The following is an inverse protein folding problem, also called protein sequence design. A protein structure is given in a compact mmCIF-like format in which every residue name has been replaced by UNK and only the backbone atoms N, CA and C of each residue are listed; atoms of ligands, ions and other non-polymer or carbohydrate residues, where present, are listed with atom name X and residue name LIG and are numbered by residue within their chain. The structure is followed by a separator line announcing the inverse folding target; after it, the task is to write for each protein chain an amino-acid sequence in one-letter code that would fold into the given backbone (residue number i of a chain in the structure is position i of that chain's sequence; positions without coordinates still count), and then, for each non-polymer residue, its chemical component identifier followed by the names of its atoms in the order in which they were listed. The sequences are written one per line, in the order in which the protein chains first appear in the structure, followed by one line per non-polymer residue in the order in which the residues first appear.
data_IF_774232169729
#
_entry.id   IF_774232169729
#
_cell.length_a   1.000
_cell.length_b   1.000
_cell.length_c   1.000
_cell.angle_alpha   90.00
_cell.angle_beta   90.00
_cell.angle_gamma   90.00
#
_symmetry.space_group_name_H-M   'P 1'
#
loop_
_entity.id
_entity.type
_entity.pdbx_description
1 polymer ?
#
# COMPACT_ATOMS: atom_id res chain seq x y z
N UNK A 1 -14.47 0.66 -43.73
CA UNK A 1 -13.97 -0.01 -43.32
C UNK A 1 -14.98 -0.13 -41.58
N UNK A 2 -15.68 -1.36 -41.40
CA UNK A 2 -16.88 -1.32 -40.39
C UNK A 2 -15.83 -1.99 -39.45
N UNK A 3 -15.72 -1.33 -38.30
CA UNK A 3 -15.09 -2.28 -36.79
C UNK A 3 -15.88 -2.93 -36.63
N UNK A 4 -15.00 -4.41 -36.51
CA UNK A 4 -15.83 -5.24 -35.94
C UNK A 4 -15.96 -5.06 -34.28
N UNK A 5 -17.22 -5.18 -33.85
CA UNK A 5 -17.58 -4.98 -32.09
C UNK A 5 -16.45 -6.56 -31.63
N UNK A 6 -15.83 -6.02 -30.56
CA UNK A 6 -14.99 -6.70 -29.32
C UNK A 6 -15.88 -7.24 -28.78
N UNK A 7 -16.17 -9.12 -28.91
CA UNK A 7 -17.21 -9.69 -28.05
C UNK A 7 -16.96 -9.41 -26.01
N UNK A 8 -17.90 -9.50 -25.89
CA UNK A 8 -17.82 -9.12 -24.45
C UNK A 8 -16.92 -10.07 -23.60
N UNK A 9 -16.04 -9.55 -23.05
CA UNK A 9 -14.70 -10.09 -22.10
C UNK A 9 -16.01 -11.10 -20.93
N UNK A 10 -15.82 -12.55 -21.00
CA UNK A 10 -16.42 -13.62 -20.44
C UNK A 10 -15.77 -13.39 -19.25
N UNK A 11 -15.68 -12.61 -18.17
CA UNK A 11 -14.62 -13.07 -17.14
C UNK A 11 -14.52 -14.19 -16.11
N UNK A 12 -15.52 -14.89 -16.76
CA UNK A 12 -15.51 -16.33 -15.97
C UNK A 12 -15.48 -17.78 -17.26
N UNK A 13 -14.81 -18.47 -17.53
CA UNK A 13 -15.11 -20.23 -18.14
C UNK A 13 -14.32 -20.78 -16.48
N UNK A 14 -15.65 -21.40 -15.55
CA UNK A 14 -15.33 -22.16 -15.15
C UNK A 14 -16.37 -23.22 -15.48
N UNK A 15 -16.06 -24.68 -15.46
CA UNK A 15 -17.23 -25.75 -15.58
C UNK A 15 -18.28 -25.78 -14.52
N UNK A 16 -19.28 -24.70 -14.26
CA UNK A 16 -20.36 -24.98 -13.13
C UNK A 16 -21.22 -26.44 -13.68
N UNK A 17 -20.71 -27.16 -12.71
CA UNK A 17 -22.50 -28.29 -13.05
C UNK A 17 -23.63 -26.91 -12.71
N UNK A 18 -24.79 -27.65 -13.51
CA UNK A 18 -25.94 -27.55 -13.47
C UNK A 18 -26.74 -27.20 -11.65
N UNK A 19 -26.36 -25.82 -11.11
CA UNK A 19 -26.78 -25.24 -9.86
C UNK A 19 -28.48 -25.23 -10.50
N UNK A 20 -29.33 -25.25 -9.76
CA UNK A 20 -30.78 -24.89 -9.56
C UNK A 20 -31.17 -23.32 -9.82
N UNK A 21 -31.52 -23.33 -10.91
CA UNK A 21 -32.00 -21.57 -10.91
C UNK A 21 -32.37 -20.55 -9.63
N UNK A 22 -31.19 -20.04 -9.02
CA UNK A 22 -31.68 -19.05 -8.21
C UNK A 22 -32.87 -18.25 -8.20
N UNK A 23 -33.38 -18.14 -7.37
CA UNK A 23 -34.80 -17.11 -7.95
C UNK A 23 -34.19 -15.78 -7.99
N UNK A 24 -34.24 -15.39 -8.76
CA UNK A 24 -34.02 -13.35 -9.10
C UNK A 24 -33.68 -13.34 -7.77
N UNK A 25 -32.91 -12.20 -7.52
CA UNK A 25 -32.51 -11.45 -6.62
C UNK A 25 -33.92 -10.30 -6.08
N UNK A 26 -34.73 -10.10 -5.14
CA UNK A 26 -35.57 -9.11 -4.32
C UNK A 26 -35.08 -7.82 -5.62
N UNK A 27 -36.16 -7.29 -6.07
CA UNK A 27 -35.50 -5.75 -7.05
C UNK A 27 -35.15 -5.16 -5.44
N UNK A 28 -33.99 -4.84 -5.71
CA UNK A 28 -33.50 -3.15 -4.87
C UNK A 28 -34.20 -1.99 -4.78
N UNK A 29 -35.46 -1.72 -3.93
CA UNK A 29 -36.13 -0.31 -3.69
C UNK A 29 -35.13 0.63 -4.23
N UNK A 30 -35.10 1.76 -5.00
CA UNK A 30 -34.49 2.60 -5.00
C UNK A 30 -34.59 3.30 -3.61
N UNK A 31 -33.36 4.14 -3.32
CA UNK A 31 -33.71 4.61 -2.23
C UNK A 31 -34.41 5.86 -2.48
N UNK A 32 -34.76 6.45 -1.23
CA UNK A 32 -35.38 8.22 -1.15
C UNK A 32 -34.11 8.98 -1.26
N UNK A 33 -34.50 10.00 -2.17
CA UNK A 33 -33.55 10.54 -2.21
C UNK A 33 -33.98 12.09 -1.65
N UNK A 34 -35.07 12.26 -1.30
CA UNK A 34 -35.52 13.62 -0.56
C UNK A 34 -36.03 13.59 0.34
N UNK A 35 -35.84 14.17 1.66
CA UNK A 35 -36.12 13.98 2.74
C UNK A 35 -36.57 15.93 3.43
N UNK A 36 -37.73 15.91 4.27
CA UNK A 36 -37.17 16.95 5.33
C UNK A 36 -36.64 16.41 6.41
N UNK A 37 -36.08 17.78 7.18
CA UNK A 37 -35.29 17.53 7.95
C UNK A 37 -36.15 16.75 9.29
N UNK A 38 -37.16 17.07 9.81
CA UNK A 38 -38.30 16.43 11.14
C UNK A 38 -38.32 14.48 10.92
N UNK A 39 -38.07 14.46 9.10
CA UNK A 39 -38.31 13.01 8.21
C UNK A 39 -36.95 12.30 8.48
N UNK A 40 -36.43 13.35 8.16
CA UNK A 40 -34.82 13.19 8.19
C UNK A 40 -34.45 12.34 9.80
N UNK A 41 -34.57 13.60 10.71
CA UNK A 41 -34.35 13.13 12.50
C UNK A 41 -35.47 11.47 12.84
N UNK A 42 -36.55 11.83 11.96
CA UNK A 42 -37.19 10.61 12.64
C UNK A 42 -36.99 9.16 11.74
N UNK A 43 -36.38 9.02 10.57
CA UNK A 43 -36.06 8.01 10.03
C UNK A 43 -35.04 7.08 10.92
N UNK A 44 -35.28 5.58 10.90
CA UNK A 44 -34.05 4.53 11.37
C UNK A 44 -33.56 4.31 10.55
N UNK A 45 -31.73 4.65 10.50
CA UNK A 45 -30.82 4.25 9.17
C UNK A 45 -29.65 3.06 9.96
N UNK A 46 -29.71 2.07 9.27
CA UNK A 46 -28.74 0.77 9.57
C UNK A 46 -27.58 1.39 9.77
N UNK A 47 -26.30 0.95 10.77
CA UNK A 47 -24.99 1.75 10.51
C UNK A 47 -24.20 1.01 9.68
N UNK A 48 -23.31 1.87 9.43
CA UNK A 48 -22.35 1.57 7.69
C UNK A 48 -22.21 -0.20 7.71
N UNK A 49 -21.95 -0.77 6.83
CA UNK A 49 -21.58 -1.86 6.73
C UNK A 49 -19.77 -1.76 6.88
N UNK A 50 -19.24 -2.13 7.45
CA UNK A 50 -17.76 -2.55 7.56
C UNK A 50 -17.24 -3.47 6.57
N UNK A 51 -16.25 -3.42 5.87
CA UNK A 51 -14.93 -4.27 5.70
C UNK A 51 -14.49 -4.81 6.52
N UNK A 52 -13.43 -3.52 6.66
CA UNK A 52 -12.65 -3.74 8.27
C UNK A 52 -13.38 -2.83 8.95
N UNK A 53 -13.61 -3.08 10.30
CA UNK A 53 -14.36 -2.09 11.25
C UNK A 53 -13.07 -1.15 11.71
N UNK A 54 -14.01 0.37 11.96
CA UNK A 54 -12.45 1.44 11.85
C UNK A 54 -12.14 1.98 11.17
N UNK A 55 -11.92 1.13 9.76
CA UNK A 55 -11.09 1.31 8.98
C UNK A 55 -11.07 1.59 7.60
N UNK A 56 -12.33 0.32 7.32
CA UNK A 56 -12.78 0.58 5.83
C UNK A 56 -14.21 0.03 6.05
N UNK A 57 -15.13 1.08 5.99
CA UNK A 57 -16.90 1.47 5.94
C UNK A 57 -17.09 1.10 4.36
N UNK A 58 -18.54 1.07 3.80
CA UNK A 58 -18.94 0.54 2.88
C UNK A 58 -18.97 1.88 1.85
N UNK A 59 -18.79 2.31 0.85
CA UNK A 59 -18.54 3.58 0.01
C UNK A 59 -17.11 3.15 -0.53
N UNK A 60 -16.44 4.63 -1.26
CA UNK A 60 -14.96 4.20 -1.71
C UNK A 60 -13.97 4.66 -0.81
N UNK A 61 -13.85 3.70 -0.73
CA UNK A 61 -11.66 4.31 0.09
C UNK A 61 -10.76 4.71 -0.95
N UNK A 62 -10.42 5.25 -0.70
CA UNK A 62 -9.00 5.89 -1.51
C UNK A 62 -7.28 4.95 -0.31
N UNK A 63 -6.92 3.82 -1.31
CA UNK A 63 -5.31 3.87 -0.84
C UNK A 63 -4.38 4.12 -0.91
N UNK A 64 -4.07 5.18 -0.82
CA UNK A 64 -3.03 6.11 -1.00
C UNK A 64 -1.59 6.00 -0.12
N UNK A 65 -0.46 6.06 -1.12
CA UNK A 65 1.18 6.01 -0.25
C UNK A 65 2.17 6.16 -1.72
N UNK A 66 3.36 6.37 -1.13
CA UNK A 66 4.61 6.33 -2.33
C UNK A 66 4.56 4.99 -3.43
N UNK A 67 5.38 5.04 -4.26
CA UNK A 67 5.65 4.04 -4.89
C UNK A 67 6.18 2.85 -3.79
N UNK A 68 6.04 1.37 -3.89
CA UNK A 68 6.52 0.36 -3.04
C UNK A 68 6.73 0.32 -1.55
N UNK A 69 5.65 1.48 -1.22
CA UNK A 69 5.57 1.12 0.49
C UNK A 69 4.64 0.06 1.20
N UNK A 70 3.90 -0.80 -0.12
CA UNK A 70 3.77 -2.24 0.68
C UNK A 70 2.10 -2.15 0.22
N UNK A 71 0.72 -1.05 -0.56
CA UNK A 71 -0.39 -1.17 -0.79
C UNK A 71 -0.56 -2.30 -1.04
N UNK A 72 -0.12 -2.95 -2.53
CA UNK A 72 -0.39 -4.15 -3.19
C UNK A 72 -0.49 -5.25 -1.91
N UNK A 73 0.32 -5.17 -0.75
CA UNK A 73 0.59 -6.43 0.22
C UNK A 73 -0.45 -5.86 1.61
N UNK A 74 -0.79 -4.92 1.32
CA UNK A 74 -2.05 -4.61 2.45
C UNK A 74 -3.46 -4.57 1.77
N UNK A 75 -3.74 -4.38 0.34
CA UNK A 75 -4.89 -4.47 0.04
C UNK A 75 -5.16 -6.15 -0.21
N UNK A 76 -4.47 -6.93 -0.90
CA UNK A 76 -4.35 -7.84 -0.76
C UNK A 76 -4.54 -8.92 0.83
N UNK A 77 -4.03 -8.39 1.05
CA UNK A 77 -4.17 -9.04 3.25
C UNK A 77 -5.50 -8.84 3.57
N UNK A 78 -5.82 -7.19 3.35
CA UNK A 78 -7.55 -7.52 3.45
C UNK A 78 -8.48 -8.10 2.58
N UNK A 79 -8.15 -8.33 1.30
CA UNK A 79 -8.87 -8.88 0.51
C UNK A 79 -9.06 -10.96 1.44
N UNK A 80 -7.77 -10.79 1.59
CA UNK A 80 -7.79 -12.59 1.93
C UNK A 80 -8.74 -12.65 3.34
N UNK A 81 -8.28 -11.38 4.18
CA UNK A 81 -9.13 -11.39 5.43
C UNK A 81 -11.00 -11.50 5.34
N UNK A 82 -10.90 -10.26 4.79
CA UNK A 82 -12.72 -10.36 4.19
C UNK A 82 -12.98 -11.63 3.72
N UNK A 83 -12.00 -12.01 2.50
CA UNK A 83 -12.78 -13.43 2.13
C UNK A 83 -12.96 -14.55 2.55
N UNK A 84 -11.82 -15.07 3.60
CA UNK A 84 -12.32 -15.89 4.71
C UNK A 84 -12.78 -15.65 5.54
N UNK A 85 -13.33 -14.38 6.17
CA UNK A 85 -14.11 -14.21 7.62
C UNK A 85 -13.57 -14.49 8.66
N UNK A 86 -11.56 -13.86 8.75
CA UNK A 86 -10.91 -14.15 9.60
C UNK A 86 -10.50 -12.93 10.63
N UNK A 87 -9.25 -12.85 10.84
CA UNK A 87 -8.68 -11.02 11.00
C UNK A 87 -7.88 -10.20 9.81
N UNK A 88 -8.05 -8.97 10.14
CA UNK A 88 -7.50 -8.32 9.24
C UNK A 88 -5.71 -7.86 10.32
N UNK A 89 -5.57 -7.63 9.82
CA UNK A 89 -3.74 -7.18 10.77
C UNK A 89 -3.81 -7.65 11.46
N UNK A 90 -4.15 -9.57 11.68
CA UNK A 90 -4.08 -10.74 12.58
C UNK A 90 -4.98 -9.87 14.07
N UNK A 91 -5.92 -8.54 14.40
CA UNK A 91 -6.56 -8.07 15.28
C UNK A 91 -7.45 -8.25 15.10
N UNK A 92 -8.21 -7.49 14.22
CA UNK A 92 -9.09 -6.85 13.55
C UNK A 92 -10.36 -7.36 13.66
N UNK A 93 -11.36 -8.37 13.81
CA UNK A 93 -12.00 -9.13 13.45
C UNK A 93 -13.00 -9.32 12.06
N UNK A 94 -13.04 -9.12 11.23
CA UNK A 94 -13.81 -8.96 10.16
C UNK A 94 -15.15 -9.99 9.42
N UNK A 95 -16.26 -9.47 9.15
CA UNK A 95 -17.00 -10.16 8.45
C UNK A 95 -16.79 -10.49 6.98
N UNK A 96 -16.89 -11.96 7.05
CA UNK A 96 -16.26 -12.75 5.62
C UNK A 96 -17.64 -12.36 4.46
N UNK A 97 -17.05 -12.60 3.37
CA UNK A 97 -18.18 -12.91 2.09
C UNK A 97 -17.24 -12.84 1.00
N UNK A 98 -17.97 -12.48 -0.25
CA UNK A 98 -17.23 -12.76 -1.56
C UNK A 98 -16.19 -11.41 -1.31
N UNK A 99 -15.19 -11.53 -2.24
CA UNK A 99 -14.21 -10.08 -2.33
C UNK A 99 -14.36 -9.90 -3.80
N UNK A 100 -13.74 -9.08 -4.72
CA UNK A 100 -13.50 -9.00 -6.29
C UNK A 100 -12.14 -8.60 -6.15
N UNK A 101 -11.03 -8.86 -6.80
CA UNK A 101 -9.86 -8.42 -6.40
C UNK A 101 -9.40 -7.99 -7.65
N UNK A 102 -9.52 -6.78 -8.35
CA UNK A 102 -8.85 -6.74 -9.70
C UNK A 102 -7.43 -6.20 -9.53
N UNK A 103 -6.21 -6.79 -9.96
CA UNK A 103 -4.94 -6.79 -9.59
C UNK A 103 -4.26 -6.29 -11.11
N UNK A 104 -4.40 -5.09 -11.92
CA UNK A 104 -4.57 -4.63 -13.14
C UNK A 104 -2.92 -4.58 -13.44
N UNK A 105 -2.37 -4.11 -12.64
CA UNK A 105 -0.61 -4.68 -13.01
C UNK A 105 0.15 -5.50 -12.74
N UNK A 106 -0.65 -6.97 -12.58
CA UNK A 106 -0.33 -7.99 -12.10
C UNK A 106 -0.36 -9.40 -12.85
N UNK A 107 0.72 -9.49 -12.64
CA UNK A 107 0.44 -11.40 -13.47
C UNK A 107 -0.13 -12.38 -12.65
N UNK A 108 -0.94 -13.25 -13.01
CA UNK A 108 -1.32 -14.66 -12.08
C UNK A 108 0.26 -15.11 -11.21
N UNK A 109 1.29 -15.08 -12.16
CA UNK A 109 2.31 -15.86 -11.40
C UNK A 109 2.50 -15.37 -10.02
N UNK A 110 2.66 -13.68 -10.15
CA UNK A 110 3.18 -13.02 -9.20
C UNK A 110 2.17 -12.88 -8.09
N UNK A 111 0.89 -12.87 -8.82
CA UNK A 111 -0.02 -12.71 -7.55
C UNK A 111 -0.67 -15.00 -6.68
N UNK A 112 0.02 -15.70 -7.11
CA UNK A 112 0.34 -16.81 -6.67
C UNK A 112 1.35 -16.70 -5.87
N UNK A 113 2.38 -16.33 -6.36
CA UNK A 113 3.79 -15.82 -5.35
C UNK A 113 3.40 -15.13 -4.08
N UNK A 114 2.33 -13.93 -4.22
CA UNK A 114 1.94 -13.30 -2.84
C UNK A 114 1.31 -13.67 -2.12
N UNK A 115 0.16 -14.60 -2.78
CA UNK A 115 -0.82 -15.25 -1.59
C UNK A 115 -0.37 -16.60 -1.13
N UNK A 116 1.02 -17.11 -1.73
CA UNK A 116 1.05 -18.07 -0.96
C UNK A 116 2.79 -17.36 0.31
N UNK A 117 3.02 -16.58 0.01
CA UNK A 117 3.49 -15.57 1.40
C UNK A 117 2.71 -15.47 2.56
N UNK A 118 1.47 -14.86 1.74
CA UNK A 118 0.28 -14.28 2.72
C UNK A 118 -0.38 -15.59 3.75
N UNK A 119 -0.90 -16.49 2.97
CA UNK A 119 -1.44 -17.75 3.47
C UNK A 119 -0.59 -18.94 4.61
N UNK A 120 0.85 -18.75 3.81
CA UNK A 120 1.49 -19.76 4.52
C UNK A 120 1.10 -21.16 4.37
N UNK A 121 0.64 -21.61 5.37
CA UNK A 121 0.26 -23.58 5.27
C UNK A 121 -1.58 -23.14 5.10
N UNK A 122 -1.78 -22.07 5.26
CA UNK A 122 -3.36 -21.61 4.84
C UNK A 122 -4.27 -21.81 3.36
N UNK A 123 -5.44 -22.76 3.55
CA UNK A 123 -6.13 -22.74 2.30
C UNK A 123 -6.54 -21.31 1.80
N UNK A 124 -6.58 -20.87 0.40
CA UNK A 124 -6.86 -20.15 -0.14
C UNK A 124 -8.39 -20.37 0.16
N UNK A 125 -9.18 -18.57 0.49
CA UNK A 125 -10.35 -18.56 0.49
C UNK A 125 -11.18 -18.86 -0.65
N UNK A 126 -12.17 -19.59 -1.00
CA UNK A 126 -13.17 -19.43 -2.12
C UNK A 126 -13.77 -18.04 -2.31
N UNK A 127 -14.26 -17.32 -1.29
CA UNK A 127 -14.52 -16.54 -1.79
C UNK A 127 -14.10 -15.17 -2.30
N UNK A 128 -12.40 -15.25 -2.68
CA UNK A 128 -12.28 -14.09 -2.97
C UNK A 128 -11.50 -14.32 -4.73
N UNK A 129 -11.98 -14.00 -5.32
CA UNK A 129 -12.20 -13.78 -7.01
C UNK A 129 -11.13 -12.66 -7.55
N UNK A 130 -9.92 -13.17 -8.40
CA UNK A 130 -9.07 -12.22 -9.03
C UNK A 130 -8.94 -12.22 -10.25
N UNK A 131 -8.47 -11.02 -10.28
CA UNK A 131 -9.13 -10.38 -11.95
C UNK A 131 -7.88 -9.53 -12.43
N UNK A 132 -6.97 -10.47 -13.57
CA UNK A 132 -5.95 -9.39 -13.47
C UNK A 132 -6.15 -8.41 -15.00
N UNK A 133 -7.44 -8.64 -15.63
CA UNK A 133 -7.57 -7.71 -16.97
C UNK A 133 -8.88 -7.34 -16.63
N UNK A 134 -9.82 -5.90 -16.76
CA UNK A 134 -10.78 -5.49 -17.02
C UNK A 134 -10.24 -4.16 -17.68
N UNK A 135 -11.25 -4.14 -18.42
CA UNK A 135 -11.25 -2.78 -19.08
C UNK A 135 -11.78 -1.48 -18.35
N UNK A 136 -10.89 -0.32 -18.81
CA UNK A 136 -11.44 1.06 -18.36
C UNK A 136 -13.50 1.33 -17.93
N UNK A 137 -13.67 1.89 -16.63
CA UNK A 137 -14.85 2.19 -16.22
C UNK A 137 -15.78 2.46 -17.42
N UNK A 138 -15.39 4.01 -18.39
CA UNK A 138 -16.02 4.08 -19.28
C UNK A 138 -16.38 3.29 -20.92
N UNK A 139 -15.47 1.81 -20.38
CA UNK A 139 -15.52 0.98 -22.00
C UNK A 139 -16.21 -0.47 -21.24
N UNK A 140 -17.18 -0.72 -20.48
CA UNK A 140 -17.63 -1.53 -19.40
C UNK A 140 -16.97 -1.93 -18.34
N UNK A 141 -16.03 -1.67 -17.74
CA UNK A 141 -15.57 -1.75 -16.40
C UNK A 141 -16.80 -1.83 -15.12
N UNK A 142 -17.00 -0.77 -16.02
CA UNK A 142 -18.46 -0.83 -14.33
C UNK A 142 -19.18 -1.22 -14.60
N UNK A 143 -19.46 -2.13 -15.86
CA UNK A 143 -20.97 -3.56 -16.00
C UNK A 143 -20.50 -4.81 -15.64
N UNK A 144 -18.89 -4.51 -16.21
CA UNK A 144 -17.99 -5.94 -15.97
C UNK A 144 -18.17 -6.71 -14.28
N UNK A 145 -17.90 -5.44 -13.28
CA UNK A 145 -17.84 -5.10 -12.02
C UNK A 145 -19.50 -5.48 -11.13
N UNK A 146 -20.20 -5.08 -12.29
CA UNK A 146 -22.00 -4.90 -11.73
C UNK A 146 -22.14 -6.47 -11.77
N UNK A 147 -21.72 -6.99 -13.36
CA UNK A 147 -22.25 -8.25 -13.79
C UNK A 147 -21.72 -9.72 -12.32
N UNK A 148 -20.22 -9.39 -11.72
CA UNK A 148 -19.99 -9.92 -10.57
C UNK A 148 -20.84 -9.98 -9.98
N UNK A 149 -20.82 -8.46 -8.79
CA UNK A 149 -21.44 -8.38 -7.84
C UNK A 149 -23.26 -8.57 -8.41
N UNK A 150 -24.00 -8.65 -9.28
CA UNK A 150 -25.19 -9.25 -9.19
C UNK A 150 -25.03 -10.82 -8.85
N UNK A 151 -23.89 -11.46 -9.06
CA UNK A 151 -24.22 -12.96 -9.22
C UNK A 151 -23.30 -13.13 -7.82
N UNK A 152 -23.00 -12.29 -6.80
CA UNK A 152 -22.86 -12.29 -5.44
C UNK A 152 -23.34 -11.10 -4.58
N UNK A 153 -24.88 -11.66 -4.07
CA UNK A 153 -25.52 -10.36 -3.49
C UNK A 153 -24.64 -9.93 -1.82
N UNK A 154 -23.69 -11.36 -1.14
CA UNK A 154 -23.38 -11.30 -0.32
C UNK A 154 -21.87 -10.54 -0.24
N UNK A 155 -21.24 -9.71 -1.45
CA UNK A 155 -20.31 -9.28 -1.89
C UNK A 155 -20.24 -7.99 -0.65
N UNK A 156 -18.61 -8.20 -0.38
CA UNK A 156 -18.38 -7.14 0.85
C UNK A 156 -17.24 -5.73 0.54
N UNK A 157 -16.61 -6.38 -0.64
CA UNK A 157 -15.82 -5.52 -0.86
C UNK A 157 -15.16 -5.46 -2.30
N UNK A 158 -14.94 -4.91 -3.38
CA UNK A 158 -14.12 -4.79 -4.32
C UNK A 158 -12.99 -3.76 -4.36
N UNK A 159 -11.59 -4.30 -4.58
CA UNK A 159 -10.57 -3.94 -4.53
C UNK A 159 -10.06 -3.51 -5.82
N UNK A 160 -9.61 -2.34 -5.51
CA UNK A 160 -9.19 -1.61 -7.66
C UNK A 160 -7.91 -1.65 -7.27
N UNK A 161 -6.48 -2.73 -7.99
CA UNK A 161 -5.08 -2.12 -7.82
C UNK A 161 -4.53 -1.98 -9.26
N UNK A 162 -4.52 -0.99 -9.88
CA UNK A 162 -4.39 0.40 -9.43
C UNK A 162 -5.51 1.07 -10.83
N UNK A 163 -5.99 2.06 -8.97
CA UNK A 163 -7.36 2.92 -9.83
C UNK A 163 -6.67 3.40 -11.30
N UNK A 164 -5.71 3.70 -11.87
CA UNK A 164 -5.05 4.19 -12.74
C UNK A 164 -5.61 3.56 -14.06
N UNK A 165 -5.75 1.98 -13.88
CA UNK A 165 -5.69 1.53 -15.49
C UNK A 165 -7.59 1.49 -15.53
N UNK A 166 -8.57 1.90 -14.61
CA UNK A 166 -9.69 1.69 -14.85
C UNK A 166 -9.97 3.08 -15.21
N UNK A 167 -9.56 4.25 -14.76
CA UNK A 167 -9.73 5.77 -15.17
C UNK A 167 -10.44 5.54 -16.47
N UNK A 168 -9.71 5.19 -17.57
CA UNK A 168 -9.57 5.40 -19.28
C UNK A 168 -8.64 6.56 -19.55
N UNK A 169 -9.09 7.28 -20.77
CA UNK A 169 -8.25 8.27 -21.32
C UNK A 169 -9.69 9.62 -20.94
N UNK A 170 -8.94 10.38 -20.63
CA UNK A 170 -9.63 12.20 -20.60
C UNK A 170 -10.25 12.52 -21.66
N UNK A 171 -11.45 12.93 -21.58
CA UNK A 171 -11.91 13.66 -23.01
C UNK A 171 -10.88 15.12 -23.17
N UNK A 172 -10.52 15.32 -24.67
CA UNK A 172 -9.91 16.60 -24.62
C UNK A 172 -10.39 18.02 -23.76
N UNK A 173 -9.95 18.54 -23.63
CA UNK A 173 -10.21 19.79 -22.46
C UNK A 173 -10.70 19.75 -21.37
N UNK A 174 -11.07 18.52 -20.99
CA UNK A 174 -11.18 17.80 -19.30
C UNK A 174 -9.92 17.99 -18.34
N UNK A 175 -10.19 19.02 -17.13
CA UNK A 175 -9.20 19.30 -16.06
C UNK A 175 -8.49 17.80 -15.79
N UNK A 176 -7.52 17.68 -15.26
CA UNK A 176 -6.89 16.27 -14.47
C UNK A 176 -7.81 15.86 -13.15
N UNK A 177 -8.31 17.34 -13.06
CA UNK A 177 -8.85 17.32 -11.27
C UNK A 177 -10.63 16.63 -11.70
N UNK A 178 -11.11 17.07 -12.48
CA UNK A 178 -12.54 16.66 -13.51
C UNK A 178 -12.22 15.02 -14.07
N UNK A 179 -11.83 14.70 -14.89
CA UNK A 179 -11.71 13.46 -15.49
C UNK A 179 -11.47 12.48 -14.25
N UNK A 180 -10.40 12.90 -13.16
CA UNK A 180 -10.22 12.01 -11.98
C UNK A 180 -11.75 11.74 -11.04
N UNK A 181 -12.27 13.08 -10.71
CA UNK A 181 -13.54 12.99 -10.27
C UNK A 181 -14.70 11.85 -10.43
N UNK A 182 -14.85 12.26 -11.95
CA UNK A 182 -15.76 11.88 -12.71
C UNK A 182 -15.38 10.14 -12.91
N UNK A 183 -13.66 9.88 -12.97
CA UNK A 183 -13.72 8.58 -12.42
C UNK A 183 -13.59 7.58 -10.57
N UNK A 184 -13.81 8.38 -10.13
CA UNK A 184 -14.38 7.97 -8.91
C UNK A 184 -16.04 7.83 -8.85
N UNK A 185 -16.48 8.71 -9.23
CA UNK A 185 -17.84 8.91 -9.39
C UNK A 185 -18.64 7.34 -10.01
N UNK A 186 -17.70 6.96 -11.01
CA UNK A 186 -17.92 5.29 -11.31
C UNK A 186 -18.14 4.01 -10.40
N UNK A 187 -17.00 4.23 -9.42
CA UNK A 187 -16.88 3.40 -8.16
C UNK A 187 -17.94 3.84 -7.07
N UNK A 188 -18.01 5.29 -6.93
CA UNK A 188 -18.84 5.66 -6.01
C UNK A 188 -20.52 4.96 -6.27
N UNK A 189 -21.33 5.01 -7.43
CA UNK A 189 -22.14 4.58 -7.87
C UNK A 189 -22.37 3.20 -8.22
N UNK A 190 -21.17 2.21 -7.76
CA UNK A 190 -21.19 0.55 -8.04
C UNK A 190 -21.26 0.36 -6.30
N UNK A 191 -20.58 1.26 -4.82
CA UNK A 191 -20.18 1.21 -3.73
C UNK A 191 -21.68 1.76 -3.51
N UNK A 192 -22.05 2.89 -3.53
CA UNK A 192 -23.41 3.46 -2.79
C UNK A 192 -25.00 1.85 -3.55
N UNK A 193 -24.78 1.70 -4.77
CA UNK A 193 -26.15 0.48 -5.25
C UNK A 193 -25.94 -0.73 -4.25
N UNK A 194 -24.89 -1.03 -4.59
CA UNK A 194 -24.81 -2.58 -3.96
C UNK A 194 -24.31 -2.77 -2.54
N UNK A 195 -24.07 -1.29 -1.59
CA UNK A 195 -23.66 -1.25 -0.51
C UNK A 195 -22.28 -1.92 -0.05
N UNK A 196 -21.30 -1.55 -0.49
CA UNK A 196 -19.97 -2.24 -0.14
C UNK A 196 -18.99 -1.73 -0.01
N UNK A 197 -17.54 -1.87 0.40
CA UNK A 197 -16.40 -0.63 0.30
C UNK A 197 -15.86 -0.98 -1.28
N UNK A 198 -15.70 -0.23 -1.77
CA UNK A 198 -14.64 -0.20 -2.97
C UNK A 198 -13.29 0.78 -2.68
N UNK A 199 -12.41 0.16 -2.29
CA UNK A 199 -11.26 0.16 -2.25
C UNK A 199 -9.99 0.35 -3.81
N UNK A 200 -9.68 1.70 -3.90
CA UNK A 200 -9.00 2.26 -4.99
C UNK A 200 -8.00 2.46 -4.94
N UNK A 201 -6.85 1.46 -5.29
CA UNK A 201 -5.53 1.68 -4.71
C UNK A 201 -4.84 2.44 -6.01
N UNK A 202 -4.13 3.77 -5.42
CA UNK A 202 -3.40 4.75 -6.16
C UNK A 202 -1.94 5.07 -5.59
N UNK A 203 -1.34 5.77 -6.42
CA UNK A 203 0.28 5.87 -6.42
C UNK A 203 0.35 7.06 -5.99
N UNK A 204 0.52 7.89 -5.11
CA UNK A 204 1.19 8.99 -4.92
C UNK A 204 2.31 9.79 -5.68
N UNK A 205 2.80 10.64 -5.83
CA UNK A 205 3.86 11.52 -6.50
C UNK A 205 4.14 12.05 -5.08
N UNK A 206 6.01 11.98 -4.81
CA UNK A 206 6.89 12.20 -4.14
C UNK A 206 6.00 14.08 -3.56
N UNK A 207 5.23 14.53 -2.72
CA UNK A 207 5.72 15.59 -2.55
C UNK A 207 5.89 15.57 -1.21
N UNK A 208 6.88 16.28 -0.39
CA UNK A 208 7.51 16.25 1.25
C UNK A 208 6.19 17.33 1.88
N UNK A 209 5.33 16.96 1.88
CA UNK A 209 4.48 17.52 3.05
C UNK A 209 4.27 17.59 3.92
N UNK A 210 3.94 18.20 5.30
CA UNK A 210 3.69 17.47 6.76
C UNK A 210 2.13 17.15 6.61
N UNK A 211 1.31 17.64 5.82
CA UNK A 211 0.09 16.86 5.67
C UNK A 211 -0.50 15.85 4.73
N UNK A 212 -0.93 14.73 5.05
CA UNK A 212 -0.71 13.67 4.33
C UNK A 212 -1.69 13.90 3.52
N UNK A 213 -3.18 14.56 3.65
CA UNK A 213 -4.35 15.00 2.47
C UNK A 213 -3.33 15.55 1.16
N UNK A 214 -2.23 16.29 1.57
CA UNK A 214 -1.73 17.10 0.29
C UNK A 214 -1.02 16.36 -0.08
N UNK A 215 -0.44 15.49 0.31
CA UNK A 215 0.28 14.56 -0.89
C UNK A 215 -0.34 13.49 -1.62
N UNK A 216 -1.45 12.85 -0.80
CA UNK A 216 -2.57 12.81 -1.89
C UNK A 216 -3.16 13.43 -3.46
N UNK A 217 -3.22 14.94 -2.94
CA UNK A 217 -3.47 16.10 -3.55
C UNK A 217 -2.66 16.01 -4.83
N UNK A 218 -2.02 15.54 -5.03
CA UNK A 218 -1.40 15.44 -6.75
C UNK A 218 -2.68 15.59 -8.00
N UNK A 219 -3.90 15.16 -7.50
CA UNK A 219 -5.21 15.99 -8.16
C UNK A 219 -5.95 15.57 -6.52
N UNK A 220 -6.25 17.13 -6.31
CA UNK A 220 -7.21 16.91 -5.40
C UNK A 220 -8.95 16.40 -6.07
N UNK A 221 -9.04 16.32 -7.14
CA UNK A 221 -10.02 15.48 -7.28
C UNK A 221 -10.59 13.82 -6.49
N UNK A 222 -9.40 13.40 -7.15
CA UNK A 222 -9.55 11.82 -6.04
C UNK A 222 -10.12 11.70 -4.42
N UNK A 223 -9.40 12.50 -3.82
CA UNK A 223 -9.71 12.47 -2.44
C UNK A 223 -11.24 13.11 -2.17
N UNK A 224 -11.37 13.99 -2.71
CA UNK A 224 -12.56 14.75 -2.88
C UNK A 224 -13.98 13.91 -2.90
N UNK A 225 -13.71 12.84 -4.02
CA UNK A 225 -14.49 12.36 -4.48
C UNK A 225 -14.89 10.98 -3.82
N UNK A 226 -13.79 10.78 -2.85
CA UNK A 226 -13.95 9.37 -2.22
C UNK A 226 -14.75 9.65 -0.56
N UNK A 227 -15.26 8.75 -0.35
CA UNK A 227 -15.67 8.67 1.45
C UNK A 227 -14.63 8.58 2.47
N UNK A 228 -13.93 7.34 2.15
CA UNK A 228 -12.26 8.13 3.20
C UNK A 228 -11.26 7.53 2.62
N UNK A 229 -10.34 8.38 3.20
CA UNK A 229 -8.95 8.28 2.27
C UNK A 229 -8.03 7.51 3.56
N UNK A 230 -7.07 6.82 3.21
CA UNK A 230 -6.29 5.56 3.85
C UNK A 230 -4.35 5.90 2.81
N UNK A 231 -4.03 6.93 3.86
CA UNK A 231 -2.38 6.71 3.42
C UNK A 231 -1.28 6.18 4.56
N UNK A 232 -1.19 5.12 3.64
CA UNK A 232 0.05 4.20 3.89
C UNK A 232 1.50 4.94 3.83
N UNK A 233 2.26 5.38 4.74
CA UNK A 233 3.37 5.96 5.17
C UNK A 233 4.73 5.16 6.04
N UNK A 234 5.56 4.86 4.86
CA UNK A 234 6.55 3.94 5.55
C UNK A 234 7.87 4.66 4.93
N UNK A 235 8.84 4.71 6.03
CA UNK A 235 10.41 4.96 5.49
C UNK A 235 11.24 3.45 4.47
N UNK A 236 11.59 4.02 3.83
CA UNK A 236 12.40 3.07 3.07
C UNK A 236 14.20 2.37 4.14
N UNK A 237 13.84 1.05 4.18
CA UNK A 237 14.17 0.23 4.84
C UNK A 237 13.51 -0.17 6.19
N UNK A 238 12.89 0.39 6.79
CA UNK A 238 11.81 0.18 8.07
C UNK A 238 10.95 -0.49 7.68
N UNK A 239 10.60 -1.54 8.80
CA UNK A 239 9.69 -2.26 8.79
C UNK A 239 8.01 -1.93 9.05
N UNK A 240 8.33 -0.94 9.92
CA UNK A 240 6.94 -0.29 10.39
C UNK A 240 6.72 0.99 9.32
N UNK A 241 5.13 1.14 9.79
CA UNK A 241 4.65 2.33 8.86
C UNK A 241 3.18 3.16 9.65
N UNK A 242 3.07 4.34 9.03
CA UNK A 242 1.47 4.52 9.69
C UNK A 242 0.45 4.86 8.62
N UNK A 243 -0.52 4.05 9.02
CA UNK A 243 -1.46 4.12 8.15
C UNK A 243 -2.67 5.15 8.72
N UNK A 244 -2.43 6.32 8.05
CA UNK A 244 -3.22 7.39 8.40
C UNK A 244 -5.01 7.27 7.82
N UNK A 245 -6.25 7.12 8.32
CA UNK A 245 -7.11 7.17 7.95
C UNK A 245 -8.24 8.45 8.29
N UNK A 246 -8.95 8.89 7.34
CA UNK A 246 -9.56 9.41 7.29
C UNK A 246 -11.06 9.74 6.40
N UNK A 247 -12.27 9.75 6.62
CA UNK A 247 -13.15 9.94 5.96
C UNK A 247 -14.72 10.10 6.71
N UNK A 248 -16.08 10.01 5.31
CA UNK A 248 -17.04 11.02 6.23
C UNK A 248 -17.59 9.70 7.09
N UNK A 249 -17.84 8.66 7.12
CA UNK A 249 -18.23 7.32 7.82
C UNK A 249 -16.93 7.01 8.87
N UNK A 250 -15.82 7.69 9.01
CA UNK A 250 -14.72 6.70 9.84
C UNK A 250 -14.09 8.08 10.69
N UNK A 251 -14.07 7.54 11.69
CA UNK A 251 -13.02 8.74 12.63
C UNK A 251 -11.69 8.71 11.78
N UNK A 252 -11.56 10.00 12.13
CA UNK A 252 -9.79 10.43 12.05
C UNK A 252 -8.98 9.17 13.00
N UNK A 253 -8.09 9.00 12.39
CA UNK A 253 -7.48 7.96 12.96
C UNK A 253 -5.87 7.75 12.62
N UNK A 254 -4.90 7.32 13.49
CA UNK A 254 -3.62 6.77 13.02
C UNK A 254 -3.40 5.33 13.34
N UNK A 255 -3.31 4.39 12.27
CA UNK A 255 -2.66 2.95 13.01
C UNK A 255 -1.10 2.37 12.53
N UNK A 256 -0.69 2.55 14.13
CA UNK A 256 1.11 1.80 14.09
C UNK A 256 0.95 0.69 13.02
N UNK A 257 1.52 0.31 12.06
CA UNK A 257 1.70 -0.81 11.38
C UNK A 257 3.03 -1.77 11.18
N UNK A 258 3.24 -3.05 11.87
CA UNK A 258 4.52 -3.30 11.17
C UNK A 258 4.22 -4.22 9.59
N UNK A 259 5.36 -4.44 9.12
CA UNK A 259 5.32 -4.98 7.50
C UNK A 259 6.07 -6.06 7.74
N UNK A 260 5.95 -7.32 7.72
CA UNK A 260 6.39 -8.37 7.88
C UNK A 260 6.81 -9.15 6.54
N UNK A 261 8.38 -8.97 6.03
CA UNK A 261 9.29 -9.39 4.59
C UNK A 261 8.94 -10.56 4.09
N UNK A 262 8.90 -11.40 5.05
CA UNK A 262 9.25 -13.03 5.01
C UNK A 262 7.67 -13.53 4.51
N UNK A 263 6.32 -13.28 4.99
CA UNK A 263 5.36 -13.13 4.80
C UNK A 263 4.11 -12.04 3.56
N UNK A 264 4.72 -11.05 3.81
CA UNK A 264 4.56 -10.21 3.09
C UNK A 264 3.09 -9.49 4.17
N UNK A 265 2.68 -9.62 4.97
CA UNK A 265 1.78 -9.62 5.64
C UNK A 265 1.76 -7.90 6.71
N UNK A 266 0.93 -7.54 7.14
CA UNK A 266 0.87 -6.08 7.58
C UNK A 266 0.10 -6.22 8.91
N UNK A 267 0.82 -6.28 10.23
CA UNK A 267 0.36 -6.58 11.59
C UNK A 267 -0.05 -5.12 12.14
N UNK A 268 -1.47 -4.89 13.12
CA UNK A 268 -1.16 -3.88 13.82
C UNK A 268 -0.46 -3.64 15.44
N UNK A 269 -0.09 -2.70 15.34
CA UNK A 269 0.92 -2.73 16.30
C UNK A 269 0.16 -2.00 17.88
N UNK A 270 0.32 -2.52 19.10
CA UNK A 270 -0.59 -2.18 19.88
C UNK A 270 0.10 -0.94 20.29
N UNK A 271 -1.43 0.00 21.29
CA UNK A 271 -0.86 0.91 21.43
C UNK A 271 -0.24 2.54 20.32
N UNK A 272 0.15 3.59 21.06
CA UNK A 272 -0.55 5.16 20.14
C UNK A 272 0.94 5.38 19.30
N UNK A 273 0.57 5.31 18.58
CA UNK A 273 1.12 5.65 17.07
C UNK A 273 2.73 6.21 17.34
N UNK A 274 2.49 7.28 18.45
CA UNK A 274 3.66 7.93 18.74
C UNK A 274 4.60 6.96 19.68
N UNK A 275 4.19 5.92 20.50
CA UNK A 275 5.47 4.56 21.14
C UNK A 275 6.00 3.79 19.74
N UNK A 276 5.22 3.92 18.66
CA UNK A 276 6.01 3.45 17.38
C UNK A 276 7.08 4.13 16.90
N UNK A 277 6.46 5.33 16.51
CA UNK A 277 7.89 6.79 15.91
C UNK A 277 8.88 6.83 16.91
N UNK A 278 8.90 6.10 18.50
CA UNK A 278 9.42 6.41 18.98
C UNK A 278 10.52 4.92 18.82
N UNK A 279 10.09 3.82 17.85
CA UNK A 279 10.93 2.88 17.78
C UNK A 279 11.65 3.54 16.52
N UNK A 280 11.91 4.58 16.03
CA UNK A 280 12.71 5.12 14.82
C UNK A 280 13.62 6.27 15.99
N UNK A 281 13.24 6.63 16.92
CA UNK A 281 14.29 7.64 17.77
C UNK A 281 14.80 6.50 18.37
N UNK A 282 14.42 5.88 18.85
CA UNK A 282 15.10 4.30 19.92
C UNK A 282 16.28 3.93 18.51
N UNK A 283 15.77 3.71 17.38
CA UNK A 283 17.17 3.41 16.22
C UNK A 283 18.39 4.57 16.02
N UNK A 284 17.71 5.59 16.20
CA UNK A 284 18.68 6.63 15.53
C UNK A 284 19.20 7.25 16.76
N UNK A 285 18.41 7.38 18.30
CA UNK A 285 19.26 7.33 19.13
C UNK A 285 20.86 6.27 19.45
N UNK A 286 20.04 5.05 19.21
CA UNK A 286 21.25 3.84 19.19
C UNK A 286 22.31 4.39 18.36
N UNK A 287 22.35 4.46 17.26
CA UNK A 287 23.08 4.85 16.11
C UNK A 287 23.68 5.64 16.27
N UNK A 288 23.76 7.38 17.07
CA UNK A 288 24.13 8.43 17.45
C UNK A 288 24.31 8.14 18.52
N UNK A 289 24.47 7.48 19.67
CA UNK A 289 25.27 6.57 20.67
C UNK A 289 26.26 5.96 20.46
N UNK A 290 26.28 4.84 19.28
CA UNK A 290 27.24 4.45 18.91
C UNK A 290 28.33 5.24 18.01
N UNK A 291 28.30 5.78 17.69
CA UNK A 291 28.94 6.97 16.80
C UNK A 291 29.73 7.60 17.87
N UNK A 292 29.24 8.54 18.83
CA UNK A 292 29.07 9.13 19.97
C UNK A 292 29.45 8.85 21.19
N UNK A 293 29.74 7.28 21.84
CA UNK A 293 29.94 7.53 23.22
C UNK A 293 29.77 8.97 23.91
N UNK A 294 28.81 8.67 25.11
CA UNK A 294 28.35 9.70 26.14
C UNK A 294 28.16 10.54 25.59
N UNK A 295 27.27 10.76 24.19
CA UNK A 295 26.45 11.71 23.94
C UNK A 295 25.20 12.16 24.85
N UNK A 296 25.04 13.88 24.90
CA UNK A 296 23.57 13.80 25.89
C UNK A 296 22.28 14.14 25.12
N UNK A 297 21.29 14.02 25.54
CA UNK A 297 19.97 14.25 24.45
C UNK A 297 19.91 15.63 23.50
N UNK A 298 20.73 16.01 23.71
CA UNK A 298 20.43 17.82 23.09
C UNK A 298 21.97 17.70 22.28
N UNK A 299 22.52 16.74 22.40
CA UNK A 299 23.53 16.72 21.46
C UNK A 299 22.83 15.54 20.07
N UNK A 300 22.05 14.69 20.26
CA UNK A 300 21.23 14.45 19.48
C UNK A 300 20.08 15.20 18.45
N UNK A 301 19.60 16.12 19.03
CA UNK A 301 18.49 16.70 18.61
C UNK A 301 18.85 17.39 17.01
N UNK A 302 20.19 17.66 16.92
CA UNK A 302 20.48 18.22 15.33
C UNK A 302 20.52 16.84 14.40
N UNK A 303 20.76 16.20 14.74
CA UNK A 303 20.29 14.69 13.59
C UNK A 303 18.92 14.45 13.73
N UNK A 304 18.16 14.27 14.81
CA UNK A 304 16.64 14.29 15.77
C UNK A 304 15.78 15.33 15.49
N UNK A 305 15.91 16.21 14.06
CA UNK A 305 15.41 17.45 14.12
C UNK A 305 13.53 17.56 13.76
N UNK A 306 13.35 16.37 13.51
CA UNK A 306 11.99 15.84 13.86
C UNK A 306 11.28 15.39 14.83
N UNK A 307 12.15 15.32 16.06
CA UNK A 307 11.76 14.54 17.45
C UNK A 307 11.67 16.10 18.48
N UNK A 308 10.85 16.27 19.34
CA UNK A 308 10.87 16.87 20.00
C UNK A 308 11.81 16.51 21.02
N UNK A 309 12.53 17.37 21.49
CA UNK A 309 13.55 17.48 22.99
C UNK A 309 12.99 16.40 23.85
N UNK A 310 11.93 16.31 24.48
CA UNK A 310 10.98 15.69 25.58
C UNK A 310 11.29 14.70 25.16
N UNK A 311 10.54 13.73 24.10
CA UNK A 311 10.57 12.70 23.70
C UNK A 311 11.99 12.03 23.77
N UNK A 312 12.81 12.60 22.93
CA UNK A 312 14.46 12.20 22.75
C UNK A 312 14.59 12.04 24.16
N UNK A 313 14.13 13.06 25.58
CA UNK A 313 14.97 12.55 26.95
C UNK A 313 14.61 11.66 27.26
N UNK A 314 12.88 11.35 27.09
CA UNK A 314 11.92 10.42 27.53
C UNK A 314 12.40 8.56 27.34
N UNK A 315 12.94 8.82 25.97
CA UNK A 315 13.28 7.72 25.13
C UNK A 315 14.48 7.56 25.70
N UNK A 316 15.48 8.08 25.23
CA UNK A 316 16.38 7.80 26.05
C UNK A 316 16.75 7.09 27.51
N UNK A 317 15.91 7.86 28.25
CA UNK A 317 15.74 7.56 29.77
C UNK A 317 15.19 5.69 29.87
N UNK A 318 14.10 5.63 29.20
CA UNK A 318 13.73 4.08 28.66
C UNK A 318 14.43 3.30 28.34
N UNK A 319 15.20 2.93 27.57
CA UNK A 319 15.84 3.03 26.66
C UNK A 319 17.33 2.74 27.78
N UNK A 320 17.34 3.44 28.91
CA UNK A 320 18.62 3.17 29.72
C UNK A 320 17.92 2.33 31.17
N UNK A 321 16.46 2.19 31.35
CA UNK A 321 15.50 1.33 32.28
C UNK A 321 15.78 -0.01 31.32
N UNK A 322 15.49 -0.31 29.96
CA UNK A 322 15.21 -1.41 29.22
C UNK A 322 16.95 -2.16 29.20
N UNK A 323 17.75 -1.58 29.87
CA UNK A 323 19.48 -2.30 29.37
C UNK A 323 19.70 -1.99 27.98
N UNK A 324 19.41 -1.05 27.22
CA UNK A 324 19.76 -1.04 25.97
C UNK A 324 21.03 0.48 25.54
N UNK A 325 21.15 0.75 26.77
CA UNK A 325 21.93 2.15 26.72
C UNK A 325 22.35 1.87 28.16
N UNK A 326 23.60 2.11 28.42
CA UNK A 326 24.00 3.07 30.15
C UNK A 326 24.16 4.42 30.43
N UNK A 327 23.68 4.87 31.13
CA UNK A 327 23.28 6.64 31.47
C UNK A 327 24.67 6.30 32.77
N UNK A 328 25.40 7.43 32.38
CA UNK A 328 26.08 8.10 33.68
C UNK A 328 25.61 9.28 34.92
N UNK A 329 26.13 9.45 36.10
CA UNK A 329 25.82 10.58 36.92
C UNK A 329 26.10 11.65 36.05
N UNK A 330 26.34 12.16 34.88
CA UNK A 330 26.17 13.24 34.33
C UNK A 330 25.49 13.56 33.31
N UNK A 331 24.57 12.33 33.11
CA UNK A 331 23.52 12.26 32.06
C UNK A 331 23.81 11.85 30.76
N UNK A 332 24.71 11.24 30.59
CA UNK A 332 25.72 11.09 29.12
C UNK A 332 24.79 9.44 28.82
N UNK A 333 25.05 9.29 27.78
CA UNK A 333 24.43 7.95 27.33
C UNK A 333 25.73 7.08 26.78
N UNK A 334 25.60 5.88 26.74
CA UNK A 334 26.64 4.99 26.19
C UNK A 334 25.73 3.61 25.14
N UNK A 335 26.68 3.04 24.50
CA UNK A 335 26.08 1.58 24.27
C UNK A 335 26.19 0.75 25.12
N UNK A 336 25.44 -0.13 25.23
CA UNK A 336 25.34 -1.23 26.14
C UNK A 336 26.54 -2.17 25.11
N UNK A 337 27.39 -2.55 26.89
CA UNK A 337 28.66 -3.68 26.04
C UNK A 337 28.46 -4.70 25.89
N UNK A 338 27.23 -5.28 26.22
CA UNK A 338 27.06 -6.80 26.58
C UNK A 338 26.28 -7.63 25.32
N UNK A 339 25.93 -6.81 23.98
CA UNK A 339 25.41 -6.82 22.99
C UNK A 339 26.62 -7.47 22.08
N UNK A 340 27.98 -8.07 22.19
CA UNK A 340 28.74 -8.42 21.28
C UNK A 340 28.47 -9.85 21.33
N UNK A 341 28.28 -10.47 21.92
CA UNK A 341 28.42 -12.23 21.90
C UNK A 341 26.98 -12.58 21.52
N UNK A 342 26.50 -12.46 20.61
CA UNK A 342 25.60 -13.27 19.30
C UNK A 342 25.81 -12.94 17.67
N UNK A 343 26.49 -13.91 17.12
CA UNK A 343 26.72 -13.66 15.76
C UNK A 343 28.09 -13.24 15.25
N UNK A 344 28.77 -13.96 15.67
CA UNK A 344 29.97 -13.90 13.96
C UNK A 344 30.52 -15.68 14.67
N UNK A 345 30.19 -16.61 13.64
CA UNK A 345 31.49 -17.63 13.70
C UNK A 345 32.62 -17.26 13.86
N UNK A 346 33.06 -17.96 14.41
CA UNK A 346 34.65 -17.84 14.67
C UNK A 346 35.31 -18.83 13.47
N UNK A 347 35.91 -17.56 12.71
CA UNK A 347 36.98 -18.74 11.58
C UNK A 347 38.15 -19.51 12.31
N UNK A 348 38.29 -20.10 12.56
CA UNK A 348 39.11 -20.88 13.00
C UNK A 348 40.67 -20.65 12.82
N UNK A 349 41.68 -20.44 12.96
CA UNK A 349 43.02 -20.23 12.68
C UNK A 349 43.38 -21.78 12.10
N UNK A 350 43.73 -22.00 10.86
CA UNK A 350 44.64 -23.59 10.65
C UNK A 350 46.17 -22.60 9.63
N UNK A 351 46.97 -22.68 10.83
CA UNK A 351 48.43 -22.54 10.22
C UNK A 351 49.12 -22.61 9.20
N UNK A 352 50.11 -22.58 8.65
CA UNK A 352 50.87 -22.92 8.14
C UNK A 352 51.39 -24.34 7.15
N UNK A 353 51.43 -23.51 5.73
CA UNK A 353 52.71 -24.34 5.05
C UNK A 353 53.14 -24.02 4.00
N UNK A 354 54.52 -24.09 3.66
CA UNK A 354 55.33 -22.83 3.58
C UNK A 354 55.10 -22.51 1.56
N UNK A 355 56.46 -21.72 1.38
CA UNK A 355 56.70 -21.20 0.32
C UNK A 355 57.58 -21.98 -0.10
N UNK A 356 56.95 -22.15 -1.37
CA UNK A 356 58.38 -22.23 -2.88
C UNK A 356 57.86 -21.22 -4.34
N UNK A 357 58.89 -20.53 -4.56
CA UNK A 357 58.75 -20.08 -5.49
C UNK A 357 59.32 -20.49 -7.02
N UNK A 358 58.73 -20.12 -8.05
CA UNK A 358 59.31 -20.20 -9.92
C UNK A 358 58.27 -19.97 -10.85
N UNK A 359 57.84 -19.65 -11.89
CA UNK A 359 58.62 -18.71 -12.47
C UNK A 359 57.76 -17.86 -13.47
N UNK A 360 58.42 -17.37 -13.81
CA UNK A 360 58.13 -16.45 -14.90
C UNK A 360 57.47 -16.35 -16.77
N UNK A 361 57.43 -15.63 -16.90
CA UNK A 361 57.22 -15.50 -18.79
C UNK A 361 55.51 -15.61 -18.88
N UNK A 362 55.26 -14.22 -19.54
CA UNK A 362 55.38 -13.84 -20.76
C UNK A 362 54.07 -12.27 -20.76
N UNK A 363 54.40 -11.57 -21.48
CA UNK A 363 53.65 -10.63 -21.86
C UNK A 363 54.04 -10.57 -23.54
N UNK A 364 53.06 -10.39 -24.59
CA UNK A 364 52.60 -8.97 -25.03
C UNK A 364 51.48 -9.03 -25.66
N UNK A 365 50.99 -7.94 -26.04
CA UNK A 365 50.07 -7.72 -27.44
C UNK A 365 48.92 -6.42 -27.19
N UNK A 366 49.56 -4.96 -27.02
CA UNK A 366 49.15 -3.80 -27.94
C UNK A 366 48.68 -4.03 -29.24
N UNK A 367 47.02 -3.70 -29.34
CA UNK A 367 47.12 -3.23 -30.93
C UNK A 367 45.83 -2.26 -30.61
N UNK A 368 46.39 -0.91 -30.83
CA UNK A 368 45.53 0.29 -31.46
C UNK A 368 45.44 -0.16 -32.78
N UNK A 369 43.76 0.41 -33.02
CA UNK A 369 43.45 0.55 -34.18
C UNK A 369 42.50 2.00 -34.36
N UNK A 370 43.40 3.21 -34.12
CA UNK A 370 42.46 4.44 -34.66
C UNK A 370 41.97 4.12 -36.24
N UNK A 371 40.93 5.19 -36.71
CA UNK A 371 40.82 6.02 -37.52
C UNK A 371 39.07 6.25 -37.76
N UNK A 372 38.83 7.51 -37.84
CA UNK A 372 38.73 8.33 -38.85
C UNK A 372 37.05 8.50 -39.32
N UNK A 373 36.10 9.15 -39.39
CA UNK A 373 36.12 10.64 -39.61
C UNK A 373 35.04 10.88 -41.20
N UNK A 374 34.37 11.52 -40.70
CA UNK A 374 33.85 12.51 -41.73
C UNK A 374 32.62 13.02 -41.47
N UNK A 375 32.36 14.10 -40.72
CA UNK A 375 31.90 15.63 -41.69
C UNK A 375 31.17 15.73 -42.51
N UNK A 376 30.13 16.55 -42.72
CA UNK A 376 29.38 16.53 -43.64
C UNK A 376 28.11 17.41 -43.36
N UNK A 377 28.22 18.77 -43.29
CA UNK A 377 27.02 19.76 -42.98
C UNK A 377 26.50 19.86 -44.47
N UNK A 378 24.76 19.84 -44.40
CA UNK A 378 24.22 20.97 -44.77
C UNK A 378 23.02 22.13 -44.51
N UNK A 379 22.94 23.02 -44.89
CA UNK A 379 21.70 23.75 -44.52
C UNK A 379 20.62 24.02 -45.27
N UNK A 380 19.75 24.24 -45.32
CA UNK A 380 18.90 25.12 -45.89
C UNK A 380 17.96 25.37 -45.68
N UNK A 381 16.55 26.27 -44.84
CA UNK A 381 16.18 26.99 -45.31
C UNK A 381 14.75 26.73 -46.16
N UNK A 382 13.72 27.20 -45.80
CA UNK A 382 12.26 27.31 -47.03
C UNK A 382 10.83 27.30 -46.16
N UNK A 383 10.68 28.94 -46.01
CA UNK A 383 9.39 29.13 -45.81
C UNK A 383 8.22 28.67 -46.96
N UNK A 384 6.96 29.45 -46.02
CA UNK A 384 5.40 29.78 -46.43
C UNK A 384 5.20 28.25 -47.11
N UNK A 385 3.63 28.10 -46.58
CA UNK A 385 2.50 28.95 -46.57
C UNK A 385 1.60 28.41 -45.17
#
# INVERSE_FOLDING_TARGET
MSANPTPPLHLYSVPSDPQPAAEPPPKRERPRTAWTADQLMAADFPEPKWAVPGILAEGVSLLAGPPKVGKCWLSLGLALAVAAGGQAFDSVPVQGGPVLYLALEDTPRRLQTRMGKLLGSQQAPAGLTLVTECPPFPQGGTEAIAQWLDRNPDARMVVIDVFAKMRGQAPQGVSAYDADYVSVGYAKRLADHYGIAVVLVHHVRKAGSDDFLTEVSGTNGIAGAADATLVLKRARGQADGILHVTGRDVDEAEYALSFQPASGAWHLLDGPVTDHTVGDTRAAILRHVRAHPGAKPKDMAGELSHVDMDTIRRTCSRMAEAGQLTKDAGGRYYPDTETRTQGAPEVSALSDCPVTPSDQHEQPGQSELELSGLSGADQAEGETE
#
